data_IF_172082873364
#
_entry.id   IF_172082873364
#
_cell.length_a   1.000
_cell.length_b   1.000
_cell.length_c   1.000
_cell.angle_alpha   90.00
_cell.angle_beta   90.00
_cell.angle_gamma   90.00
#
_symmetry.space_group_name_H-M   'P 1'
#
loop_
_entity.id
_entity.type
_entity.pdbx_description
1 polymer ?
#
# COMPACT_ATOMS: atom_id res chain seq x y z
N UNK A 1 -22.24 25.64 -0.27
CA UNK A 1 -21.58 25.09 1.51
C UNK A 1 -22.47 24.25 2.21
N UNK A 2 -22.89 23.23 1.99
CA UNK A 2 -23.73 22.25 2.13
C UNK A 2 -23.27 21.43 3.27
N UNK A 3 -23.45 21.99 4.72
CA UNK A 3 -23.00 20.95 5.82
C UNK A 3 -23.03 19.58 5.53
N UNK A 4 -22.24 18.92 5.28
CA UNK A 4 -21.88 17.61 6.18
C UNK A 4 -22.55 17.17 7.80
N UNK A 5 -23.52 16.71 7.42
CA UNK A 5 -24.26 16.04 9.05
C UNK A 5 -23.15 15.51 9.26
N UNK A 6 -22.77 15.66 10.63
CA UNK A 6 -21.58 14.79 11.59
C UNK A 6 -22.50 12.99 11.94
N UNK A 7 -23.46 12.50 10.84
CA UNK A 7 -23.87 11.59 11.13
C UNK A 7 -23.71 11.13 9.95
N UNK A 8 -22.70 11.20 8.76
CA UNK A 8 -22.97 10.88 7.41
C UNK A 8 -21.57 10.00 7.47
N UNK A 9 -20.28 9.70 8.40
CA UNK A 9 -19.32 8.89 8.33
C UNK A 9 -19.45 8.21 9.53
N UNK A 10 -19.58 6.99 9.53
CA UNK A 10 -18.48 6.00 9.01
C UNK A 10 -18.93 4.90 7.59
N UNK A 11 -20.27 4.89 8.28
CA UNK A 11 -20.63 3.35 7.25
C UNK A 11 -21.01 3.36 5.83
N UNK A 12 -21.14 4.75 5.42
CA UNK A 12 -21.39 4.68 4.01
C UNK A 12 -20.37 5.28 3.21
N UNK A 13 -19.10 5.49 3.77
CA UNK A 13 -17.89 5.48 3.20
C UNK A 13 -17.21 4.06 2.47
N UNK A 14 -17.69 3.55 3.71
CA UNK A 14 -16.77 1.56 3.62
C UNK A 14 -17.55 0.76 2.77
N UNK A 15 -18.88 1.49 2.36
CA UNK A 15 -19.72 0.74 1.52
C UNK A 15 -20.29 0.79 -0.14
N UNK A 16 -19.61 2.33 -0.42
CA UNK A 16 -20.04 2.50 -1.27
C UNK A 16 -19.23 3.72 -2.49
N UNK A 17 -19.14 2.73 -3.49
CA UNK A 17 -17.94 3.62 -4.37
C UNK A 17 -18.31 5.14 -5.12
N UNK A 18 -19.79 4.73 -5.24
CA UNK A 18 -20.74 5.88 -5.64
C UNK A 18 -20.18 7.04 -5.27
N UNK A 19 -20.22 7.37 -3.58
CA UNK A 19 -19.77 8.35 -2.77
C UNK A 19 -18.70 8.79 -3.16
N UNK A 20 -17.60 7.61 -3.57
CA UNK A 20 -16.17 7.79 -3.37
C UNK A 20 -15.87 9.08 -4.85
N UNK A 21 -17.56 8.06 -5.68
CA UNK A 21 -16.90 9.53 -7.12
C UNK A 21 -17.78 10.00 -7.33
N UNK A 22 -18.62 10.44 -6.17
CA UNK A 22 -19.04 12.01 -6.56
C UNK A 22 -18.57 13.09 -5.72
N UNK A 23 -17.49 12.70 -4.26
CA UNK A 23 -16.02 13.84 -3.95
C UNK A 23 -14.92 13.35 -5.21
N UNK A 24 -15.49 12.61 -5.97
CA UNK A 24 -13.67 12.85 -6.84
C UNK A 24 -14.51 13.81 -7.85
N UNK A 25 -15.50 13.98 -8.32
CA UNK A 25 -16.18 15.13 -9.20
C UNK A 25 -15.78 16.62 -8.81
N UNK A 26 -15.61 16.97 -7.78
CA UNK A 26 -14.87 18.28 -7.03
C UNK A 26 -13.17 18.04 -7.26
N UNK A 27 -13.38 18.75 -8.02
CA UNK A 27 -11.15 18.95 -8.77
C UNK A 27 -10.65 18.91 -7.98
N UNK A 28 -10.32 19.42 -6.82
CA UNK A 28 -9.57 20.02 -5.83
C UNK A 28 -8.83 18.88 -4.84
N UNK A 29 -7.71 18.97 -5.03
CA UNK A 29 -6.52 18.45 -4.09
C UNK A 29 -6.62 18.39 -2.41
N UNK A 30 -7.07 19.70 -2.24
CA UNK A 30 -7.95 19.79 -1.02
C UNK A 30 -9.02 19.30 -0.25
N UNK A 31 -10.06 18.74 -1.54
CA UNK A 31 -10.43 17.31 -0.58
C UNK A 31 -10.09 16.14 -0.47
N UNK A 32 -9.36 15.59 -0.94
CA UNK A 32 -8.45 14.41 -0.72
C UNK A 32 -8.06 14.75 1.00
N UNK A 33 -7.29 15.53 1.12
CA UNK A 33 -6.55 16.07 2.08
C UNK A 33 -7.54 16.23 3.65
N UNK A 34 -8.89 16.90 3.20
CA UNK A 34 -9.52 16.34 4.26
C UNK A 34 -10.27 15.49 4.62
N UNK A 35 -10.45 14.33 3.19
CA UNK A 35 -11.14 13.04 3.91
C UNK A 35 -9.95 12.71 4.59
N UNK A 36 -8.93 11.97 4.43
CA UNK A 36 -8.20 11.84 4.61
C UNK A 36 -8.06 12.29 6.42
N UNK A 37 -7.94 13.38 6.71
CA UNK A 37 -7.46 14.06 8.06
C UNK A 37 -9.21 13.40 8.50
N UNK A 38 -10.31 13.68 8.09
CA UNK A 38 -11.48 13.10 8.71
C UNK A 38 -11.35 11.38 9.22
N UNK A 39 -11.44 10.41 7.93
CA UNK A 39 -10.51 9.44 8.39
C UNK A 39 -9.39 8.90 9.51
N UNK A 40 -8.44 10.17 9.49
CA UNK A 40 -8.12 9.56 10.81
C UNK A 40 -8.20 10.20 11.54
N UNK A 41 -8.84 10.87 12.43
CA UNK A 41 -9.61 11.34 13.25
C UNK A 41 -10.91 9.91 13.98
N UNK A 42 -11.97 9.45 12.71
CA UNK A 42 -11.96 8.58 13.09
C UNK A 42 -11.46 7.23 13.57
N UNK A 43 -10.44 6.80 12.78
CA UNK A 43 -9.78 5.71 13.65
C UNK A 43 -9.30 5.96 14.65
N UNK A 44 -8.38 7.33 14.67
CA UNK A 44 -7.96 7.95 16.30
C UNK A 44 -9.09 7.59 17.20
N UNK A 45 -9.92 8.24 17.32
CA UNK A 45 -11.39 8.07 17.93
C UNK A 45 -12.04 7.20 18.35
N UNK A 46 -11.92 5.99 17.77
CA UNK A 46 -12.54 4.58 17.66
C UNK A 46 -11.45 4.06 18.18
N UNK A 47 -10.73 4.05 18.70
CA UNK A 47 -9.43 3.04 19.20
C UNK A 47 -9.88 1.32 19.10
N UNK A 48 -9.16 0.30 18.57
CA UNK A 48 -9.84 -0.99 18.71
C UNK A 48 -9.78 -1.64 20.38
N UNK A 49 -10.61 -2.26 20.82
CA UNK A 49 -10.64 -3.45 21.62
C UNK A 49 -9.39 -4.77 21.14
N UNK A 50 -8.71 -5.01 22.29
CA UNK A 50 -8.00 -6.56 21.99
C UNK A 50 -8.89 -6.97 20.90
N UNK A 51 -9.85 -7.40 20.70
CA UNK A 51 -10.77 -8.69 20.23
C UNK A 51 -11.16 -8.24 19.07
N UNK A 52 -11.30 -6.51 18.37
CA UNK A 52 -11.47 -6.02 17.20
C UNK A 52 -10.24 -5.35 16.49
N UNK A 53 -9.22 -5.50 17.22
CA UNK A 53 -8.19 -4.85 16.37
C UNK A 53 -7.70 -5.70 14.83
N UNK A 54 -7.79 -6.65 14.45
CA UNK A 54 -8.16 -7.81 13.29
C UNK A 54 -9.11 -6.76 12.17
N UNK A 55 -10.05 -6.69 13.16
CA UNK A 55 -11.24 -5.98 11.91
C UNK A 55 -10.75 -4.12 11.76
N UNK A 56 -10.57 -3.81 12.79
CA UNK A 56 -10.16 -2.67 12.48
C UNK A 56 -8.87 -2.23 11.38
N UNK A 57 -7.90 -3.06 11.73
CA UNK A 57 -7.07 -2.82 10.80
C UNK A 57 -7.16 -3.14 9.32
N UNK A 58 -8.12 -4.32 9.00
CA UNK A 58 -8.43 -4.89 7.55
C UNK A 58 -9.90 -3.43 7.10
N UNK A 59 -10.22 -2.82 8.29
CA UNK A 59 -11.44 -1.35 7.61
C UNK A 59 -10.69 -0.53 7.50
N UNK A 60 -9.35 -0.19 8.37
CA UNK A 60 -8.78 0.38 7.39
C UNK A 60 -7.87 0.36 6.13
N UNK A 61 -7.19 -0.56 5.78
CA UNK A 61 -6.95 -1.17 4.50
C UNK A 61 -8.00 -1.26 3.10
N UNK A 62 -8.78 -1.61 3.60
CA UNK A 62 -10.31 -1.71 2.75
C UNK A 62 -10.42 0.19 2.33
N UNK A 63 -10.71 1.01 3.44
CA UNK A 63 -10.53 2.12 3.28
C UNK A 63 -9.26 2.73 1.92
N UNK A 64 -8.53 2.46 2.47
CA UNK A 64 -7.09 2.72 1.77
C UNK A 64 -7.57 2.24 0.21
N UNK A 65 -7.78 1.18 -0.24
CA UNK A 65 -8.11 0.30 -1.30
C UNK A 65 -8.76 0.86 -1.92
N UNK A 66 -9.99 1.61 -1.73
CA UNK A 66 -11.01 2.48 -2.15
C UNK A 66 -10.72 3.79 -3.11
N UNK A 67 -9.85 4.50 -2.19
CA UNK A 67 -8.96 5.36 -2.18
C UNK A 67 -7.86 5.84 -2.86
N UNK A 68 -7.11 4.59 -3.04
CA UNK A 68 -6.31 4.50 -4.38
C UNK A 68 -6.99 4.24 -5.78
N UNK A 69 -7.56 3.17 -5.81
CA UNK A 69 -8.61 2.98 -6.63
C UNK A 69 -9.34 4.30 -7.74
N UNK A 70 -9.95 4.72 -6.75
CA UNK A 70 -10.28 6.17 -7.14
C UNK A 70 -9.54 6.84 -7.96
N UNK A 71 -8.41 6.98 -7.36
CA UNK A 71 -7.34 8.09 -8.00
C UNK A 71 -6.65 7.49 -9.00
N UNK A 72 -6.63 6.15 -8.96
CA UNK A 72 -6.00 5.31 -10.62
C UNK A 72 -7.31 5.44 -11.40
N UNK A 73 -8.25 5.02 -11.30
CA UNK A 73 -8.99 5.08 -12.63
C UNK A 73 -9.53 6.62 -12.76
N UNK A 74 -9.24 7.87 -12.42
CA UNK A 74 -8.68 9.06 -12.98
C UNK A 74 -7.43 9.54 -13.90
N UNK A 75 -6.60 9.10 -13.37
CA UNK A 75 -5.20 9.18 -13.64
C UNK A 75 -4.74 7.99 -14.66
N UNK A 76 -4.73 7.12 -14.22
CA UNK A 76 -4.06 5.28 -15.08
C UNK A 76 -5.72 4.33 -15.47
N UNK A 77 -6.20 5.06 -17.01
CA UNK A 77 -6.88 4.54 -17.48
C UNK A 77 -6.57 3.44 -18.48
N UNK A 78 -4.52 3.23 -18.60
CA UNK A 78 -4.22 1.87 -19.10
C UNK A 78 -4.91 -0.03 -18.54
N UNK A 79 -5.09 -0.28 -19.29
CA UNK A 79 -5.31 -1.97 -19.05
C UNK A 79 -4.63 -2.93 -19.09
N UNK A 80 -3.37 -2.41 -18.81
CA UNK A 80 -1.81 -3.07 -18.69
C UNK A 80 -0.93 -2.69 -17.77
N UNK A 81 -1.68 -1.93 -16.87
CA UNK A 81 -0.66 -2.08 -15.55
C UNK A 81 -1.22 -2.17 -14.27
N UNK A 82 -0.86 -2.54 -13.14
CA UNK A 82 -1.80 -3.03 -11.88
C UNK A 82 -1.05 -2.52 -10.73
N UNK A 83 -2.14 -1.97 -9.95
CA UNK A 83 -1.32 -1.28 -9.16
C UNK A 83 -2.06 -2.90 -7.74
N UNK A 84 -0.11 -2.51 -7.41
CA UNK A 84 -0.41 -3.99 -6.12
C UNK A 84 -0.13 -3.46 -4.75
N UNK A 85 -1.10 -4.00 -3.86
CA UNK A 85 -0.03 -3.47 -2.15
C UNK A 85 0.62 -4.47 -1.78
N UNK A 86 1.67 -4.47 -1.20
CA UNK A 86 2.53 -5.18 -0.93
C UNK A 86 3.34 -4.99 0.54
N UNK A 87 3.66 -6.09 1.12
CA UNK A 87 3.80 -5.76 2.49
C UNK A 87 2.58 -6.12 3.75
N UNK A 88 2.85 -5.70 4.77
CA UNK A 88 1.89 -4.94 5.74
C UNK A 88 0.86 -4.66 5.06
N UNK A 89 0.57 -3.54 4.29
CA UNK A 89 -0.82 -3.12 3.47
C UNK A 89 -0.83 -4.23 2.53
N UNK A 90 0.32 -5.34 1.97
CA UNK A 90 -0.41 -6.57 0.93
C UNK A 90 -1.24 -7.43 1.48
N UNK A 91 -1.14 -7.91 3.52
CA UNK A 91 -1.50 -8.47 3.67
C UNK A 91 -3.42 -8.06 4.09
N UNK A 92 -3.92 -6.78 4.26
CA UNK A 92 -4.63 -6.37 4.76
C UNK A 92 -4.71 -5.77 5.94
N UNK A 93 -3.19 -5.92 6.82
CA UNK A 93 -3.12 -5.19 8.08
C UNK A 93 -2.65 -3.62 8.20
N UNK A 94 -3.27 -2.87 7.86
CA UNK A 94 -2.85 -1.56 7.37
C UNK A 94 -2.69 -0.75 9.48
N UNK A 95 -1.34 -0.88 9.58
CA UNK A 95 -1.98 0.13 11.41
C UNK A 95 -1.85 1.27 11.32
N UNK A 96 -2.16 2.01 12.09
CA UNK A 96 -2.37 3.82 12.31
C UNK A 96 -0.33 3.91 11.31
N UNK A 97 -0.29 5.16 11.41
CA UNK A 97 1.08 5.25 11.02
C UNK A 97 2.12 4.48 10.24
N UNK A 98 1.39 3.74 9.66
CA UNK A 98 2.14 2.72 8.75
C UNK A 98 2.16 3.31 7.35
N UNK A 99 3.41 3.37 6.51
CA UNK A 99 2.82 3.59 4.96
C UNK A 99 2.06 3.21 4.35
N UNK A 100 1.82 3.14 3.11
CA UNK A 100 1.22 2.14 2.06
C UNK A 100 2.19 1.55 0.94
N UNK A 101 2.50 0.53 0.68
CA UNK A 101 3.54 -0.42 0.25
C UNK A 101 2.80 -0.51 -1.16
N UNK A 102 3.29 0.27 -2.14
CA UNK A 102 2.92 0.13 -3.60
C UNK A 102 4.01 -0.60 -4.41
N UNK A 103 2.85 -1.45 -5.06
CA UNK A 103 3.45 -1.90 -6.56
C UNK A 103 3.06 -1.60 -7.75
N UNK A 104 3.77 -0.32 -8.49
CA UNK A 104 3.16 -0.70 -9.70
C UNK A 104 3.23 -1.54 -10.83
N UNK A 105 2.77 -2.07 -11.31
CA UNK A 105 3.49 -3.65 -12.07
C UNK A 105 2.95 -3.63 -13.63
N UNK A 106 3.96 -3.64 -14.29
CA UNK A 106 3.55 -3.47 -16.09
C UNK A 106 4.78 -4.46 -16.35
N UNK A 107 4.54 -4.01 -17.66
CA UNK A 107 5.65 -4.31 -19.06
C UNK A 107 6.44 -3.26 -19.04
N UNK A 108 7.76 -3.69 -19.48
CA UNK A 108 8.88 -2.47 -19.26
C UNK A 108 8.45 -1.34 -20.21
N UNK A 109 7.99 -1.83 -21.35
CA UNK A 109 7.41 -0.92 -22.56
C UNK A 109 6.23 0.06 -21.94
N UNK A 110 5.34 -0.59 -21.08
CA UNK A 110 4.02 0.20 -20.37
C UNK A 110 4.52 0.96 -19.64
N UNK A 111 5.70 0.73 -18.71
CA UNK A 111 6.29 1.88 -17.79
C UNK A 111 6.78 2.98 -19.11
N UNK A 112 7.62 2.48 -19.57
CA UNK A 112 7.83 3.89 -20.36
C UNK A 112 6.88 4.46 -20.79
N UNK A 113 6.10 3.90 -21.64
CA UNK A 113 4.73 4.63 -22.11
C UNK A 113 4.01 5.45 -21.82
N UNK A 114 4.04 4.96 -20.14
CA UNK A 114 2.91 5.50 -19.07
C UNK A 114 3.64 6.57 -18.23
N UNK A 115 5.12 6.66 -18.44
CA UNK A 115 5.67 6.99 -17.26
C UNK A 115 4.75 8.54 -16.40
N UNK A 116 4.90 9.04 -17.21
CA UNK A 116 3.77 10.55 -16.97
C UNK A 116 2.48 10.34 -15.85
N UNK A 117 1.62 9.47 -16.54
CA UNK A 117 0.77 9.09 -15.35
C UNK A 117 0.71 8.31 -14.32
N UNK A 118 1.68 7.70 -14.24
CA UNK A 118 2.62 6.98 -12.80
C UNK A 118 3.10 8.04 -12.22
N UNK A 119 3.45 8.91 -12.71
CA UNK A 119 4.31 10.17 -11.99
C UNK A 119 2.93 11.24 -11.49
N UNK A 120 2.03 11.51 -12.39
CA UNK A 120 0.65 11.83 -12.09
C UNK A 120 -0.03 11.18 -10.78
N UNK A 121 0.15 10.14 -11.06
CA UNK A 121 -0.99 9.18 -9.55
C UNK A 121 -0.14 9.35 -8.75
N UNK A 122 1.41 9.37 -8.57
CA UNK A 122 1.82 8.90 -7.33
C UNK A 122 2.27 10.75 -6.51
N UNK A 123 2.59 11.63 -7.83
CA UNK A 123 2.30 12.89 -7.30
C UNK A 123 0.91 13.41 -6.64
N UNK A 124 -0.62 12.58 -7.32
CA UNK A 124 -1.49 13.15 -6.13
C UNK A 124 -1.77 12.28 -5.24
N UNK A 125 -0.91 11.37 -4.51
CA UNK A 125 -0.88 10.57 -3.59
C UNK A 125 0.02 11.68 -2.64
N UNK A 126 0.97 12.17 -2.89
CA UNK A 126 1.41 12.57 -1.85
C UNK A 126 1.35 13.92 -1.51
N UNK A 127 0.06 14.51 -2.64
CA UNK A 127 -0.20 15.96 -2.93
C UNK A 127 -1.88 15.64 -1.60
N UNK A 128 -1.88 14.42 -1.30
CA UNK A 128 -3.33 14.19 -0.68
C UNK A 128 -2.39 14.13 0.69
N UNK A 129 -1.44 14.03 0.82
CA UNK A 129 -0.33 13.79 2.64
C UNK A 129 0.10 12.35 2.65
N UNK A 130 -0.37 11.53 1.91
CA UNK A 130 0.04 10.03 2.41
C UNK A 130 1.26 9.65 1.87
N UNK A 131 1.48 9.29 3.55
CA UNK A 131 2.93 8.67 3.38
C UNK A 131 2.69 7.18 2.53
N UNK A 132 3.78 7.06 1.44
CA UNK A 132 3.81 6.09 0.70
C UNK A 132 5.23 5.13 0.36
N UNK A 133 5.46 4.01 0.72
CA UNK A 133 6.68 3.35 -0.15
C UNK A 133 5.87 2.95 -1.27
N UNK A 134 6.81 3.20 -2.35
CA UNK A 134 6.36 3.02 -4.02
C UNK A 134 7.85 2.41 -4.67
N UNK A 135 6.94 1.27 -5.47
CA UNK A 135 8.02 0.87 -6.72
C UNK A 135 6.95 0.08 -7.99
N UNK A 136 7.96 0.68 -9.03
CA UNK A 136 7.80 0.50 -10.74
C UNK A 136 8.03 -0.82 -10.88
N UNK A 137 7.76 -1.99 -11.34
CA UNK A 137 8.58 -2.77 -11.67
C UNK A 137 7.94 -3.42 -12.55
N UNK A 138 8.69 -4.31 -13.74
CA UNK A 138 8.45 -5.54 -14.08
C UNK A 138 8.35 -6.99 -13.51
N UNK A 139 7.77 -8.02 -13.89
CA UNK A 139 7.53 -9.20 -13.31
C UNK A 139 9.00 -9.44 -13.45
N UNK A 140 9.87 -9.83 -14.19
CA UNK A 140 11.03 -9.78 -14.10
C UNK A 140 12.03 -9.42 -13.41
N UNK A 141 11.81 -8.31 -13.27
CA UNK A 141 12.45 -7.20 -12.13
C UNK A 141 12.24 -7.57 -10.90
N UNK A 142 10.51 -7.90 -10.11
CA UNK A 142 10.44 -8.70 -9.12
C UNK A 142 10.69 -9.54 -8.62
N UNK A 143 11.20 -10.84 -9.83
CA UNK A 143 11.51 -11.91 -9.35
C UNK A 143 13.34 -11.64 -9.36
N UNK A 144 14.07 -11.02 -10.07
CA UNK A 144 15.31 -10.59 -9.73
C UNK A 144 15.76 -10.28 -8.31
N UNK A 145 15.13 -9.19 -8.11
CA UNK A 145 15.33 -7.92 -6.79
C UNK A 145 14.84 -9.24 -5.90
N UNK A 146 13.51 -9.74 -5.83
CA UNK A 146 13.39 -10.76 -4.74
C UNK A 146 14.72 -11.71 -4.09
N UNK A 147 14.92 -12.27 -5.38
CA UNK A 147 16.30 -13.32 -5.27
C UNK A 147 17.53 -12.67 -4.40
N UNK A 148 18.01 -11.46 -4.99
CA UNK A 148 19.02 -10.89 -4.68
C UNK A 148 18.61 -10.25 -3.27
N UNK A 149 17.26 -9.86 -2.68
CA UNK A 149 17.57 -9.03 -1.73
C UNK A 149 16.27 -9.55 -0.59
N UNK A 150 16.16 -10.26 0.40
CA UNK A 150 15.24 -11.45 1.20
C UNK A 150 14.30 -10.24 1.99
N UNK A 151 14.38 -9.05 2.06
CA UNK A 151 13.58 -7.89 2.68
C UNK A 151 12.20 -7.93 1.59
N UNK A 152 12.92 -7.89 -0.04
CA UNK A 152 12.17 -7.44 -0.71
C UNK A 152 11.03 -8.62 -1.14
N UNK A 153 11.93 -9.67 -1.48
CA UNK A 153 11.47 -11.23 -1.12
C UNK A 153 10.07 -11.00 -0.03
N UNK A 154 10.39 -10.93 1.16
CA UNK A 154 9.26 -10.96 1.95
C UNK A 154 8.13 -9.86 1.57
N UNK A 155 8.65 -9.04 1.35
CA UNK A 155 7.49 -7.56 0.70
C UNK A 155 6.40 -8.47 0.15
N UNK A 156 7.43 -9.26 -1.47
CA UNK A 156 6.41 -9.57 -2.12
C UNK A 156 5.64 -10.88 -2.19
N UNK A 157 5.75 -11.59 -1.20
CA UNK A 157 5.25 -13.02 -0.29
C UNK A 157 3.43 -12.28 -0.18
N UNK A 158 3.55 -11.17 0.69
CA UNK A 158 2.16 -10.50 0.91
C UNK A 158 1.76 -9.81 -0.17
N UNK A 159 1.14 -10.24 -0.76
CA UNK A 159 0.94 -9.16 -2.04
C UNK A 159 -0.55 -9.17 -2.36
N UNK A 160 -1.72 -8.06 -2.93
CA UNK A 160 -2.81 -8.10 -3.10
C UNK A 160 -3.07 -7.09 -4.04
N UNK A 161 -3.94 -7.34 -5.09
CA UNK A 161 -4.09 -6.56 -6.22
C UNK A 161 -5.05 -5.62 -5.64
N UNK A 162 -4.82 -4.09 -5.53
CA UNK A 162 -5.75 -3.13 -5.41
C UNK A 162 -6.64 -2.37 -6.61
N UNK A 163 -5.89 -2.45 -8.06
CA UNK A 163 -6.38 -2.08 -9.40
C UNK A 163 -5.68 -2.29 -10.24
N UNK A 164 -6.39 -2.34 -11.55
CA UNK A 164 -5.80 -2.74 -13.10
C UNK A 164 -5.81 -3.82 -13.49
N UNK A 165 -5.08 -4.67 -14.41
CA UNK A 165 -5.16 -5.82 -15.02
C UNK A 165 -4.75 -6.81 -14.02
N UNK A 166 -5.95 -7.90 -14.16
CA UNK A 166 -5.91 -9.19 -13.24
C UNK A 166 -5.00 -10.08 -14.10
N UNK A 167 -4.85 -10.25 -15.51
CA UNK A 167 -3.66 -10.81 -16.20
C UNK A 167 -2.35 -10.79 -15.31
N UNK A 168 -1.99 -9.79 -15.76
CA UNK A 168 -0.63 -9.05 -15.56
C UNK A 168 -0.59 -9.71 -13.59
N UNK A 169 -1.55 -9.43 -12.81
CA UNK A 169 -1.28 -9.97 -11.60
C UNK A 169 -1.66 -11.44 -11.50
N UNK A 170 -1.99 -11.94 -12.22
CA UNK A 170 -2.38 -13.51 -12.14
C UNK A 170 -0.54 -13.98 -12.57
N UNK A 171 -0.26 -13.52 -13.64
CA UNK A 171 0.81 -13.79 -14.13
C UNK A 171 2.41 -13.62 -13.23
N UNK A 172 2.24 -12.73 -12.97
CA UNK A 172 2.69 -12.16 -11.37
C UNK A 172 2.92 -13.04 -10.15
N UNK A 173 1.82 -13.49 -9.45
CA UNK A 173 1.35 -14.27 -8.89
C UNK A 173 1.97 -15.84 -9.46
N UNK A 174 1.91 -15.96 -10.24
CA UNK A 174 2.07 -17.47 -10.79
C UNK A 174 3.76 -17.38 -10.84
N UNK A 175 4.61 -16.35 -11.38
CA UNK A 175 5.94 -16.07 -11.42
C UNK A 175 6.65 -16.33 -9.93
N UNK A 176 5.81 -15.32 -8.76
CA UNK A 176 6.20 -15.88 -7.71
C UNK A 176 6.20 -17.46 -7.29
N UNK A 177 5.46 -17.93 -7.54
CA UNK A 177 5.16 -19.10 -6.68
C UNK A 177 6.31 -20.07 -7.47
N UNK A 178 6.84 -19.61 -8.51
CA UNK A 178 7.67 -20.39 -9.26
C UNK A 178 9.06 -20.74 -8.72
N UNK A 179 9.03 -19.13 -8.78
CA UNK A 179 10.60 -18.74 -8.55
C UNK A 179 11.27 -18.36 -7.00
N UNK A 180 10.08 -18.28 -5.87
CA UNK A 180 10.53 -18.01 -4.63
C UNK A 180 9.99 -18.71 -3.61
N UNK A 181 9.44 -20.02 -4.06
CA UNK A 181 10.06 -21.17 -3.48
C UNK A 181 10.59 -22.12 -3.39
N UNK A 182 11.71 -21.89 -3.40
CA UNK A 182 12.61 -22.29 -2.86
C UNK A 182 13.44 -23.31 -1.98
N UNK A 183 14.36 -23.53 -1.64
CA UNK A 183 14.71 -23.91 -0.33
C UNK A 183 14.44 -22.97 0.63
N UNK A 184 13.35 -23.76 1.66
CA UNK A 184 12.93 -22.77 2.78
C UNK A 184 14.50 -22.61 3.94
N UNK A 185 15.50 -23.51 4.05
CA UNK A 185 16.02 -23.64 4.79
C UNK A 185 17.23 -22.17 4.04
N UNK A 186 17.39 -22.18 3.07
CA UNK A 186 18.38 -21.10 2.88
C UNK A 186 17.26 -19.56 3.18
N UNK A 187 15.97 -19.34 2.88
CA UNK A 187 15.85 -18.29 2.87
C UNK A 187 15.22 -18.19 4.86
N UNK A 188 15.39 -19.28 5.02
CA UNK A 188 15.22 -18.97 7.38
C UNK A 188 16.49 -18.50 7.24
N UNK A 189 17.99 -18.51 6.64
CA UNK A 189 19.02 -18.16 7.27
C UNK A 189 19.17 -16.89 6.61
N UNK A 190 18.95 -16.44 5.15
CA UNK A 190 18.62 -15.22 4.82
C UNK A 190 18.10 -14.24 5.81
N UNK A 191 16.95 -14.79 6.22
CA UNK A 191 15.69 -13.89 7.28
C UNK A 191 16.61 -13.94 8.54
N UNK A 192 17.11 -14.67 9.42
CA UNK A 192 18.09 -14.76 10.66
C UNK A 192 19.24 -13.80 9.88
N UNK A 193 20.15 -13.80 9.25
CA UNK A 193 20.63 -13.18 9.06
C UNK A 193 21.00 -11.29 8.93
N UNK A 194 19.14 -11.11 8.23
CA UNK A 194 18.61 -9.84 7.82
C UNK A 194 18.15 -8.83 9.24
N UNK A 195 17.43 -10.08 10.36
CA UNK A 195 17.34 -9.99 11.60
C UNK A 195 18.47 -9.55 12.32
N UNK A 196 19.11 -10.28 12.46
CA UNK A 196 20.62 -9.96 13.52
C UNK A 196 21.16 -8.88 12.53
N UNK A 197 21.51 -8.58 11.74
CA UNK A 197 21.69 -7.05 11.03
C UNK A 197 20.79 -5.92 11.33
N UNK A 198 19.85 -5.83 11.39
CA UNK A 198 18.59 -5.38 11.93
C UNK A 198 19.04 -4.60 13.25
N UNK A 199 19.22 -5.93 14.48
CA UNK A 199 19.33 -5.61 15.77
C UNK A 199 21.05 -5.00 15.89
N UNK A 200 21.48 -5.45 14.99
CA UNK A 200 23.16 -4.52 15.53
C UNK A 200 22.92 -3.42 15.31
N UNK A 201 22.37 -2.69 13.90
CA UNK A 201 22.04 -1.45 13.45
C UNK A 201 21.19 -0.46 14.91
N UNK A 202 20.58 -1.13 15.32
CA UNK A 202 19.86 -0.48 16.76
C UNK A 202 20.18 -0.90 17.93
N UNK A 203 21.50 -1.36 18.52
CA UNK A 203 21.97 -1.25 19.47
C UNK A 203 21.84 -2.73 19.97
N UNK A 204 21.50 -3.50 19.75
CA UNK A 204 20.37 -4.61 20.28
C UNK A 204 19.51 -4.57 21.28
N UNK A 205 18.75 -3.59 20.57
CA UNK A 205 17.75 -3.20 21.91
C UNK A 205 16.32 -4.35 20.98
N UNK A 206 15.69 -4.81 21.92
CA UNK A 206 14.47 -5.53 21.78
C UNK A 206 13.16 -4.47 21.17
N UNK A 207 12.97 -3.48 21.28
CA UNK A 207 12.38 -2.53 20.49
C UNK A 207 12.48 -1.95 19.50
N UNK A 208 11.84 -2.34 18.58
CA UNK A 208 11.91 -1.45 16.96
C UNK A 208 11.89 -0.70 16.71
N UNK A 209 10.90 0.35 17.92
CA UNK A 209 10.54 1.90 17.35
C UNK A 209 11.82 2.46 17.88
N UNK A 210 12.89 2.28 17.18
CA UNK A 210 14.25 3.25 18.06
C UNK A 210 14.62 4.15 16.77
N UNK A 211 14.29 3.87 15.53
CA UNK A 211 14.61 5.20 14.33
C UNK A 211 14.05 5.81 13.85
N UNK A 212 12.76 5.75 14.14
CA UNK A 212 11.51 7.03 13.35
C UNK A 212 11.25 7.80 14.62
N UNK A 213 11.72 7.29 15.86
CA UNK A 213 11.43 8.34 17.00
C UNK A 213 12.58 8.92 17.59
N UNK A 214 13.53 8.57 16.90
CA UNK A 214 14.98 9.67 17.68
C UNK A 214 15.12 10.49 16.64
N UNK A 215 14.84 10.72 15.28
CA UNK A 215 15.42 11.55 14.30
C UNK A 215 13.67 12.78 14.63
N UNK A 216 12.93 12.81 15.10
CA UNK A 216 11.96 13.74 15.87
C UNK A 216 11.98 14.26 17.10
N UNK A 217 13.56 14.67 17.08
CA UNK A 217 13.71 15.75 18.51
C UNK A 217 14.97 15.79 17.94
#
# INVERSE_FOLDING_TARGET
MTNLDNNWFPNQVFEDISVWQRFSQGRSHDNYKKILLEVEKYFTSNEPTFDSISEFLKKRSDFFDLFLKVIWNKTLKSKRISLVAVGGYGRGALHPQSDLDLLILAEEIEIQSHGELIEEFLTQLWDANLIIGHSVRSIEQCISFAKADITINTNLLEHRLIAGNKKIYNDFCSELAKNLHGDTSEFFHKKLEEQENRYKRHGNTCLLYTSDAADEV
#
